data_IF_566638255007
#
_entry.id   IF_566638255007
#
_cell.length_a   1.000
_cell.length_b   1.000
_cell.length_c   1.000
_cell.angle_alpha   90.00
_cell.angle_beta   90.00
_cell.angle_gamma   90.00
#
_symmetry.space_group_name_H-M   'P 1'
#
loop_
_entity.id
_entity.type
_entity.pdbx_description
1 polymer ?
#
# COMPACT_ATOMS: atom_id res chain seq x y z
N UNK A 1 -3.47 44.17 -14.29
CA UNK A 1 -2.19 43.05 -14.33
C UNK A 1 -2.48 41.99 -13.50
N UNK A 2 -3.59 41.64 -12.84
CA UNK A 2 -3.73 40.84 -11.80
C UNK A 2 -4.50 39.54 -11.54
N UNK A 3 -5.14 39.67 -12.97
CA UNK A 3 -5.69 38.39 -13.33
C UNK A 3 -5.33 36.86 -13.69
N UNK A 4 -4.01 37.56 -14.29
CA UNK A 4 -3.25 36.22 -14.55
C UNK A 4 -1.90 35.33 -13.67
N UNK A 5 -2.24 35.93 -12.60
CA UNK A 5 -1.26 35.09 -11.69
C UNK A 5 -1.71 34.12 -10.64
N UNK A 6 -3.38 34.46 -10.80
CA UNK A 6 -4.06 33.65 -9.96
C UNK A 6 -4.66 31.77 -10.51
N UNK A 7 -4.13 32.00 -11.91
CA UNK A 7 -4.17 30.66 -12.66
C UNK A 7 -2.79 29.77 -12.28
N UNK A 8 -2.07 30.31 -11.99
CA UNK A 8 -0.40 29.22 -11.88
C UNK A 8 -1.05 28.77 -10.61
N UNK A 9 -2.11 28.88 -9.35
CA UNK A 9 -2.29 28.32 -8.31
C UNK A 9 -2.74 26.77 -8.02
N UNK A 10 -3.08 25.89 -8.92
CA UNK A 10 -4.70 25.20 -8.82
C UNK A 10 -3.41 24.08 -9.52
N UNK A 11 -2.41 23.84 -9.73
CA UNK A 11 -1.30 22.96 -10.84
C UNK A 11 -0.55 21.96 -9.76
N UNK A 12 -0.20 22.17 -7.94
CA UNK A 12 0.58 21.54 -7.18
C UNK A 12 -0.11 21.08 -6.06
N UNK A 13 -1.72 20.10 -6.39
CA UNK A 13 -2.56 19.37 -5.61
C UNK A 13 -2.18 17.62 -6.50
N UNK A 14 -1.13 17.22 -7.27
CA UNK A 14 -0.98 16.03 -7.61
C UNK A 14 -0.31 15.46 -6.55
N UNK A 15 -0.25 15.53 -5.32
CA UNK A 15 0.13 14.40 -4.41
C UNK A 15 -0.25 13.33 -4.37
N UNK A 16 0.47 12.19 -5.53
CA UNK A 16 -0.42 10.85 -4.83
C UNK A 16 -0.31 10.58 -3.90
N UNK A 17 -1.28 10.88 -3.00
CA UNK A 17 -1.99 10.37 -1.77
C UNK A 17 -1.88 9.03 -2.01
N UNK A 18 -1.31 8.37 -1.02
CA UNK A 18 -2.01 6.61 -0.28
C UNK A 18 -3.22 7.04 0.54
N UNK A 19 -4.27 6.59 -0.27
CA UNK A 19 -5.21 6.97 0.60
C UNK A 19 -5.61 5.89 1.65
N UNK A 20 -5.08 6.36 2.96
CA UNK A 20 -5.30 5.97 4.39
C UNK A 20 -7.34 6.10 3.98
N UNK A 21 -7.79 5.42 4.96
CA UNK A 21 -9.53 4.89 4.61
C UNK A 21 -9.57 6.52 6.02
N UNK A 22 -10.93 6.82 5.80
CA UNK A 22 -11.25 7.97 7.14
C UNK A 22 -10.90 7.09 8.62
N UNK A 23 -10.85 7.88 9.47
CA UNK A 23 -10.32 7.86 10.72
C UNK A 23 -9.38 6.33 10.79
N UNK A 24 -8.64 6.24 9.86
CA UNK A 24 -7.35 5.14 10.09
C UNK A 24 -6.01 5.82 9.40
N UNK A 25 -4.78 5.43 10.18
CA UNK A 25 -3.32 6.08 9.86
C UNK A 25 -2.78 4.90 8.58
N UNK A 26 -2.34 5.85 7.92
CA UNK A 26 -1.69 5.24 6.58
C UNK A 26 -0.99 3.99 6.63
N UNK A 27 -1.28 3.07 5.81
CA UNK A 27 -0.81 1.95 5.98
C UNK A 27 0.31 1.37 4.28
N UNK A 28 1.38 1.27 5.07
CA UNK A 28 2.70 1.33 3.77
C UNK A 28 2.88 -0.10 3.08
N UNK A 29 2.73 -0.10 1.70
CA UNK A 29 2.84 -1.75 1.07
C UNK A 29 3.74 -1.59 0.07
N UNK A 30 4.20 -2.88 -0.38
CA UNK A 30 5.19 -3.68 -1.45
C UNK A 30 4.78 -4.17 -1.85
N UNK A 31 5.75 -4.92 -3.36
CA UNK A 31 5.19 -6.15 -3.61
C UNK A 31 7.13 -7.03 -2.67
N UNK A 32 6.97 -7.56 -2.07
CA UNK A 32 8.18 -8.84 -1.76
C UNK A 32 8.18 -10.11 -2.50
N UNK A 33 9.03 -10.73 -2.79
CA UNK A 33 8.74 -12.21 -3.35
C UNK A 33 7.46 -12.89 -3.70
N UNK A 34 6.82 -11.87 -4.43
CA UNK A 34 5.53 -12.27 -5.60
C UNK A 34 4.82 -12.07 -4.16
N UNK A 35 4.73 -11.46 -2.92
CA UNK A 35 3.32 -11.38 -1.97
C UNK A 35 3.14 -9.51 -1.95
N UNK A 36 2.25 -9.62 -0.85
CA UNK A 36 1.78 -7.92 -0.64
C UNK A 36 2.91 -7.99 0.78
N UNK A 37 3.67 -7.16 0.81
CA UNK A 37 4.61 -6.69 1.96
C UNK A 37 3.92 -5.58 2.28
N UNK A 38 2.98 -5.67 3.66
CA UNK A 38 2.65 -4.29 4.41
C UNK A 38 3.38 -3.81 5.61
N UNK A 39 3.65 -2.77 5.78
CA UNK A 39 4.76 -1.71 6.90
C UNK A 39 3.94 -0.70 7.49
N UNK A 40 4.56 -0.30 8.65
CA UNK A 40 4.33 0.99 8.97
C UNK A 40 5.00 2.02 9.00
N UNK A 41 5.32 2.89 8.20
CA UNK A 41 6.55 3.42 7.64
C UNK A 41 6.32 4.81 8.20
N UNK A 42 4.90 5.84 8.62
CA UNK A 42 4.76 6.63 8.92
C UNK A 42 3.41 6.10 10.40
N UNK A 43 4.25 7.44 11.68
CA UNK A 43 3.02 7.20 12.79
C UNK A 43 4.12 6.52 13.46
N UNK A 44 3.77 6.50 14.77
CA UNK A 44 4.24 6.58 16.56
C UNK A 44 5.27 5.11 16.15
N UNK A 45 6.23 4.41 16.35
CA UNK A 45 6.89 3.30 16.52
C UNK A 45 7.72 2.32 17.35
N UNK A 46 6.91 3.50 18.47
CA UNK A 46 6.93 3.18 19.96
C UNK A 46 5.47 2.01 20.02
N UNK A 47 5.25 0.90 19.76
CA UNK A 47 4.62 0.09 19.30
C UNK A 47 4.80 -1.05 20.21
N UNK A 48 3.87 -1.45 20.79
CA UNK A 48 3.55 -2.62 21.99
C UNK A 48 4.35 -3.68 21.73
N UNK A 49 5.11 -4.85 22.09
CA UNK A 49 5.52 -5.92 21.75
C UNK A 49 4.62 -7.08 22.34
N UNK A 50 4.38 -8.29 21.23
CA UNK A 50 3.64 -9.44 21.69
C UNK A 50 1.77 -8.91 21.34
N UNK A 51 1.23 -7.65 20.84
CA UNK A 51 0.06 -6.99 20.88
C UNK A 51 -0.14 -8.11 19.66
N UNK A 52 -1.90 -8.11 19.75
CA UNK A 52 -2.67 -8.78 18.54
C UNK A 52 -2.64 -8.10 17.16
N UNK A 53 -2.15 -8.62 16.18
CA UNK A 53 -2.40 -8.04 15.11
C UNK A 53 -2.81 -8.38 14.28
N UNK A 54 -4.16 -7.96 13.71
CA UNK A 54 -5.23 -8.69 12.72
C UNK A 54 -5.27 -7.85 11.57
N UNK A 55 -4.68 -8.58 10.51
CA UNK A 55 -4.91 -8.75 8.61
C UNK A 55 -5.86 -8.70 8.60
N UNK A 56 -6.89 -7.53 7.90
CA UNK A 56 -7.42 -7.81 6.73
C UNK A 56 -7.50 -7.61 6.09
N UNK A 57 -8.36 -7.93 4.51
CA UNK A 57 -8.32 -7.37 3.17
C UNK A 57 -10.43 -7.45 3.01
N UNK A 58 -10.39 -6.32 2.24
CA UNK A 58 -11.77 -6.49 1.73
C UNK A 58 -11.77 -6.43 -0.15
N UNK A 59 -12.73 -7.04 -0.51
CA UNK A 59 -13.14 -6.60 -1.84
C UNK A 59 -13.95 -5.27 -2.13
N UNK A 60 -13.42 -4.45 -2.47
CA UNK A 60 -14.75 -3.16 -2.50
C UNK A 60 -15.35 -3.03 -3.70
N UNK A 61 -16.45 -2.44 -3.66
CA UNK A 61 -17.51 -2.60 -5.05
C UNK A 61 -18.31 -1.09 -4.61
N UNK A 62 -18.52 -0.83 -6.36
CA UNK A 62 -19.46 -0.03 -6.44
C UNK A 62 -21.01 -0.04 -5.70
N UNK A 63 -21.58 0.66 -4.79
CA UNK A 63 -22.72 0.39 -4.20
C UNK A 63 -22.81 -0.73 -3.74
N UNK A 64 -21.89 -1.10 -2.83
CA UNK A 64 -22.37 -2.18 -1.47
C UNK A 64 -20.93 -1.95 -0.63
N UNK A 65 -21.39 -2.56 -0.03
CA UNK A 65 -20.55 -2.87 1.56
C UNK A 65 -19.00 -3.79 1.02
N UNK A 66 -17.86 -3.63 1.66
CA UNK A 66 -16.79 -3.80 1.40
C UNK A 66 -16.64 -5.92 1.73
N UNK A 67 -16.68 -6.78 0.97
CA UNK A 67 -17.01 -8.41 1.53
C UNK A 67 -15.59 -8.60 1.80
N UNK A 68 -15.26 -9.62 2.67
CA UNK A 68 -14.29 -9.45 3.56
C UNK A 68 -13.77 -10.86 2.50
N UNK A 69 -12.43 -10.75 2.35
CA UNK A 69 -11.28 -11.69 1.63
C UNK A 69 -10.60 -12.10 2.05
N UNK A 70 -9.62 -11.84 2.94
CA UNK A 70 -8.67 -12.58 3.65
C UNK A 70 -8.83 -12.00 5.76
N UNK A 71 -8.55 -12.94 6.29
CA UNK A 71 -8.56 -12.45 7.74
C UNK A 71 -7.02 -13.08 8.46
N UNK A 72 -6.53 -12.70 8.97
CA UNK A 72 -5.38 -13.57 9.81
C UNK A 72 -5.16 -12.87 11.13
N UNK A 73 -4.71 -13.46 12.19
CA UNK A 73 -4.62 -13.07 13.70
C UNK A 73 -3.30 -13.67 13.75
N UNK A 74 -2.46 -12.66 14.42
CA UNK A 74 -0.98 -13.21 15.03
C UNK A 74 -0.15 -12.80 16.45
N UNK A 75 -0.13 -13.09 17.08
CA UNK A 75 1.02 -12.44 17.88
C UNK A 75 2.32 -12.03 17.06
N UNK A 76 2.36 -10.99 17.45
CA UNK A 76 3.38 -10.35 16.95
C UNK A 76 4.43 -10.11 17.70
N UNK A 77 5.87 -10.61 17.35
CA UNK A 77 7.19 -10.70 18.53
C UNK A 77 7.55 -9.26 17.98
N UNK A 78 7.81 -8.76 16.47
CA UNK A 78 8.47 -7.39 16.43
C UNK A 78 7.31 -7.07 15.11
N UNK A 79 7.05 -5.35 16.01
CA UNK A 79 6.09 -4.82 15.18
C UNK A 79 6.52 -4.45 13.53
N UNK A 80 5.78 -4.22 12.17
CA UNK A 80 5.99 -4.61 10.89
C UNK A 80 6.21 -2.79 10.87
N UNK A 81 7.28 -2.58 11.48
CA UNK A 81 7.37 -0.17 11.10
C UNK A 81 8.71 -0.15 9.92
N UNK A 82 8.76 -1.45 9.11
CA UNK A 82 9.69 -0.94 8.33
C UNK A 82 9.67 -2.24 7.20
N UNK A 83 9.95 -1.82 6.06
CA UNK A 83 10.46 -3.01 4.78
C UNK A 83 10.46 -4.61 5.56
N UNK A 84 11.66 -4.23 6.34
CA UNK A 84 12.91 -5.84 6.49
C UNK A 84 11.45 -6.80 7.31
N UNK A 85 10.98 -5.95 8.22
CA UNK A 85 9.85 -6.48 8.98
C UNK A 85 8.38 -6.96 8.71
N UNK A 86 8.03 -6.08 7.35
CA UNK A 86 6.82 -6.40 6.61
C UNK A 86 6.42 -7.50 7.33
N UNK A 87 4.68 -7.43 6.91
CA UNK A 87 3.75 -8.72 7.09
C UNK A 87 3.35 -8.92 5.58
N UNK A 88 3.42 -10.41 5.25
CA UNK A 88 3.24 -10.54 3.78
C UNK A 88 1.85 -10.85 3.79
N UNK A 89 0.72 -10.53 2.81
CA UNK A 89 -0.30 -11.45 2.45
C UNK A 89 -0.23 -12.20 1.11
N UNK A 90 -0.29 -13.34 1.38
CA UNK A 90 -0.32 -14.31 0.25
C UNK A 90 -1.06 -13.79 -1.30
N UNK A 91 -0.21 -13.77 -2.38
CA UNK A 91 -1.05 -13.16 -3.75
C UNK A 91 -2.03 -13.89 -4.13
N UNK A 92 -2.01 -15.33 -3.70
CA UNK A 92 -3.42 -16.27 -4.09
C UNK A 92 -4.82 -16.04 -3.06
N UNK A 93 -4.68 -14.98 -2.27
CA UNK A 93 -5.81 -14.41 -1.94
C UNK A 93 -6.45 -13.21 -2.63
N UNK A 94 -5.64 -12.52 -3.92
CA UNK A 94 -5.92 -11.28 -4.52
C UNK A 94 -6.55 -11.71 -6.24
N UNK A 95 -7.59 -10.99 -6.48
CA UNK A 95 -8.11 -11.26 -8.07
C UNK A 95 -7.73 -10.25 -8.84
N UNK A 96 -7.31 -9.87 -9.97
CA UNK A 96 -6.82 -8.92 -10.63
C UNK A 96 -7.72 -7.99 -10.69
N UNK A 97 -7.87 -6.80 -11.31
CA UNK A 97 -7.83 -5.22 -11.70
C UNK A 97 -9.33 -5.16 -10.45
N UNK A 98 -9.46 -5.77 -9.28
CA UNK A 98 -10.21 -5.98 -8.03
C UNK A 98 -9.16 -4.86 -7.35
N UNK A 99 -10.24 -3.72 -6.66
CA UNK A 99 -9.24 -3.39 -5.26
C UNK A 99 -9.83 -3.55 -4.03
N UNK A 100 -9.17 -3.91 -3.48
CA UNK A 100 -8.93 -3.88 -2.02
C UNK A 100 -8.62 -2.79 -0.92
N UNK A 101 -9.43 -2.75 0.63
CA UNK A 101 -9.12 -2.37 1.34
C UNK A 101 -8.28 -3.42 2.23
N UNK A 102 -6.53 -2.71 2.89
CA UNK A 102 -5.98 -3.63 3.43
C UNK A 102 -6.36 -2.72 4.89
N UNK A 103 -6.14 -3.70 5.71
CA UNK A 103 -5.92 -3.16 7.18
C UNK A 103 -5.02 -4.22 8.01
N UNK A 104 -4.62 -3.05 8.66
CA UNK A 104 -4.12 -3.50 9.99
C UNK A 104 -4.00 -2.90 11.58
N UNK A 105 -4.88 -3.95 12.55
CA UNK A 105 -5.45 -3.59 13.22
C UNK A 105 -4.14 -4.03 14.25
N UNK A 106 -4.16 -2.91 14.96
CA UNK A 106 -2.95 -3.22 16.67
C UNK A 106 -4.21 -2.23 17.46
N UNK A 107 -3.37 -1.34 18.47
CA UNK A 107 -3.64 0.03 19.50
C UNK A 107 -4.68 0.83 18.52
N UNK A 108 -3.78 1.17 17.09
CA UNK A 108 -4.64 1.94 16.62
C UNK A 108 -5.19 0.80 15.05
N UNK A 109 -5.82 1.07 14.29
CA UNK A 109 -6.05 0.97 12.56
C UNK A 109 -5.43 1.83 11.86
N UNK A 110 -4.16 1.21 11.09
CA UNK A 110 -3.72 1.50 9.74
C UNK A 110 -4.20 0.76 8.38
N UNK A 111 -4.68 1.30 7.09
CA UNK A 111 -5.25 1.36 6.18
C UNK A 111 -4.53 1.83 4.79
N UNK A 112 -4.77 1.06 4.01
CA UNK A 112 -4.64 1.75 2.35
C UNK A 112 -5.45 0.98 1.54
N UNK A 113 -5.73 1.80 0.46
CA UNK A 113 -6.96 0.66 -0.86
C UNK A 113 -5.91 0.69 -2.39
N UNK A 114 -5.44 -0.25 -2.53
CA UNK A 114 -4.74 -0.31 -4.02
C UNK A 114 -5.77 -1.58 -4.58
N UNK A 115 -5.26 -1.87 -5.77
CA UNK A 115 -5.62 -2.61 -6.59
C UNK A 115 -4.25 -3.24 -7.34
N UNK A 116 -4.42 -4.44 -7.53
CA UNK A 116 -3.20 -5.25 -7.91
C UNK A 116 -4.32 -6.15 -9.76
N UNK A 117 -3.28 -6.11 -10.42
CA UNK A 117 -3.26 -6.45 -11.50
C UNK A 117 -1.44 -7.83 -11.79
N UNK A 118 -1.62 -8.95 -12.36
CA UNK A 118 -0.69 -9.70 -12.84
C UNK A 118 0.01 -9.08 -14.40
N UNK A 119 1.20 -8.95 -14.20
CA UNK A 119 2.27 -9.04 -15.16
C UNK A 119 3.23 -10.08 -15.52
N UNK A 120 3.42 -11.21 -16.07
CA UNK A 120 4.00 -12.39 -16.56
C UNK A 120 4.10 -12.70 -15.15
N UNK A 121 2.79 -13.34 -14.07
CA UNK A 121 2.92 -13.72 -13.10
C UNK A 121 3.64 -13.14 -11.60
N UNK A 122 4.06 -11.94 -11.91
CA UNK A 122 4.33 -10.59 -11.27
C UNK A 122 3.52 -10.50 -10.68
N UNK A 123 2.76 -9.72 -9.37
CA UNK A 123 2.24 -8.71 -8.94
C UNK A 123 2.54 -7.17 -9.13
N UNK A 124 1.48 -6.28 -9.83
CA UNK A 124 2.30 -5.09 -10.02
C UNK A 124 0.68 -4.08 -9.00
N UNK A 125 1.38 -3.40 -8.64
CA UNK A 125 0.30 -2.51 -7.56
C UNK A 125 -0.01 -0.85 -8.59
N UNK A 126 -1.56 -0.85 -8.30
CA UNK A 126 -2.29 0.26 -9.03
C UNK A 126 -2.93 1.10 -7.55
N UNK A 127 -2.82 2.57 -7.97
CA UNK A 127 -3.81 3.24 -7.39
C UNK A 127 -5.47 2.92 -7.94
N UNK A 128 -6.25 3.48 -6.84
CA UNK A 128 -7.92 3.27 -6.97
C UNK A 128 -8.80 4.60 -6.91
N UNK A 129 -9.13 4.80 -8.60
CA UNK A 129 -10.09 5.85 -8.78
C UNK A 129 -11.26 5.54 -8.13
N UNK A 130 -12.07 6.86 -8.07
CA UNK A 130 -13.17 6.71 -7.24
C UNK A 130 -13.62 6.14 -5.87
N UNK A 131 -12.87 5.60 -5.73
CA UNK A 131 -12.92 4.75 -4.48
C UNK A 131 -12.87 3.21 -4.42
N UNK A 132 -13.29 2.62 -5.51
CA UNK A 132 -13.43 1.17 -6.38
C UNK A 132 -12.89 1.03 -7.36
N UNK A 133 -12.53 1.60 -8.27
CA UNK A 133 -12.10 1.88 -9.55
C UNK A 133 -10.57 1.53 -9.90
N UNK A 134 -10.34 0.37 -10.20
CA UNK A 134 -8.22 0.62 -10.19
C UNK A 134 -8.42 1.11 -11.82
N UNK A 135 -7.34 1.96 -11.21
CA UNK A 135 -6.74 3.10 -12.16
C UNK A 135 -5.91 2.25 -12.54
N UNK A 136 -5.15 3.00 -14.03
CA UNK A 136 -3.80 2.71 -14.86
C UNK A 136 -2.71 3.17 -13.55
N UNK A 137 -2.48 3.92 -12.82
CA UNK A 137 -1.55 4.68 -12.64
C UNK A 137 -0.63 3.54 -11.39
N UNK A 138 -0.12 3.03 -11.92
CA UNK A 138 1.08 2.04 -10.66
C UNK A 138 1.31 3.12 -9.65
N UNK A 139 1.15 2.06 -8.34
CA UNK A 139 1.74 2.82 -7.00
C UNK A 139 3.35 2.47 -7.59
N UNK A 140 4.00 3.65 -7.96
CA UNK A 140 5.19 3.35 -8.04
C UNK A 140 5.78 3.01 -6.45
N UNK A 141 6.26 2.04 -5.76
CA UNK A 141 7.22 2.47 -4.41
C UNK A 141 8.49 2.84 -4.89
N UNK A 142 8.32 3.64 -3.56
CA UNK A 142 9.56 4.97 -3.38
C UNK A 142 10.77 4.31 -3.07
N UNK A 143 10.98 3.27 -4.06
CA UNK A 143 12.02 2.06 -3.23
C UNK A 143 12.94 1.81 -4.44
N UNK A 144 12.45 2.19 -5.79
CA UNK A 144 12.72 1.91 -7.03
C UNK A 144 13.73 2.96 -7.73
N UNK A 145 13.98 3.83 -6.60
CA UNK A 145 15.44 4.43 -6.86
C UNK A 145 16.76 3.45 -6.48
N UNK A 146 16.96 2.70 -5.03
CA UNK A 146 17.76 2.13 -4.70
C UNK A 146 18.49 0.64 -5.25
N UNK A 147 17.16 0.03 -5.44
CA UNK A 147 17.77 -1.63 -6.60
C UNK A 147 17.86 -0.83 -8.00
N UNK A 148 18.03 0.04 -8.26
CA UNK A 148 18.51 0.61 -9.91
C UNK A 148 20.21 0.79 -9.61
N UNK A 149 20.52 1.62 -7.98
CA UNK A 149 21.61 1.98 -7.79
C UNK A 149 22.26 0.69 -7.61
N UNK A 150 21.67 -0.34 -6.94
CA UNK A 150 22.89 -1.68 -6.60
C UNK A 150 22.38 -2.70 -7.86
N UNK A 151 21.92 -2.63 -8.59
CA UNK A 151 21.53 -3.29 -9.94
C UNK A 151 22.77 -2.40 -11.05
N UNK A 152 23.02 -1.36 -11.07
CA UNK A 152 23.50 -0.60 -11.80
C UNK A 152 25.28 -0.57 -11.27
N UNK A 153 25.35 -1.22 -9.87
CA UNK A 153 27.08 -1.30 -9.21
C UNK A 153 27.12 -2.56 -9.44
N UNK A 154 26.40 -3.05 -9.68
CA UNK A 154 27.06 -4.74 -9.93
C UNK A 154 27.44 -4.74 -11.42
N UNK A 155 26.47 -4.49 -12.50
CA UNK A 155 26.90 -4.20 -13.86
C UNK A 155 28.00 -3.70 -13.96
N UNK A 156 28.51 -2.64 -13.36
CA UNK A 156 30.04 -1.83 -13.54
C UNK A 156 31.06 -2.27 -13.14
N UNK A 157 30.92 -3.89 -12.68
CA UNK A 157 31.51 -4.59 -11.89
C UNK A 157 31.70 -5.67 -12.73
N UNK A 158 31.20 -6.43 -13.87
CA UNK A 158 31.57 -7.25 -15.02
C UNK A 158 31.70 -6.32 -16.17
#
# INVERSE_FOLDING_TARGET
MIKKILLFLFTFLNISNVYALPGTLPLSIIVKNNNLCVFISKGNKNLSVNALLRLQSFEVYKNRNGILNYTSMQKEKNPPINQENCIEFPQSKFKENQAYDLFLEREVVYSTRICLRRNHNLIVLYNVEKGFVCSNNEIKSNLDKNFWIKVKSILRLI
#
